data_IF_576095610107
#
_entry.id   IF_576095610107
#
_cell.length_a   1.000
_cell.length_b   1.000
_cell.length_c   1.000
_cell.angle_alpha   90.00
_cell.angle_beta   90.00
_cell.angle_gamma   90.00
#
_symmetry.space_group_name_H-M   'P 1'
#
loop_
_entity.id
_entity.type
_entity.pdbx_description
1 polymer ?
#
# COMPACT_ATOMS: atom_id res chain seq x y z
N UNK A 1 24.99 -9.22 -14.68
CA UNK A 1 24.26 -7.30 -14.37
C UNK A 1 25.80 -6.50 -14.44
N UNK A 2 26.60 -7.07 -15.47
CA UNK A 2 28.37 -6.75 -15.68
C UNK A 2 28.25 -5.63 -16.30
N UNK A 3 26.87 -4.74 -16.40
CA UNK A 3 26.62 -3.90 -17.84
C UNK A 3 25.95 -2.73 -17.27
N UNK A 4 25.84 -2.78 -15.81
CA UNK A 4 25.35 -1.80 -14.93
C UNK A 4 25.70 -1.40 -13.54
N UNK A 5 25.47 -0.49 -13.26
CA UNK A 5 25.94 0.05 -11.67
C UNK A 5 25.06 1.28 -11.16
N UNK A 6 24.71 0.79 -9.70
CA UNK A 6 24.01 1.75 -9.16
C UNK A 6 24.50 3.08 -8.44
N UNK A 7 24.33 4.05 -8.80
CA UNK A 7 24.97 5.32 -8.73
C UNK A 7 24.01 5.96 -7.84
N UNK A 8 23.31 5.93 -7.53
CA UNK A 8 22.59 6.71 -6.30
C UNK A 8 21.15 6.15 -5.74
N UNK A 9 21.13 5.56 -4.75
CA UNK A 9 19.65 5.07 -4.03
C UNK A 9 19.07 6.80 -3.28
N UNK A 10 17.86 6.60 -3.57
CA UNK A 10 16.92 7.71 -2.69
C UNK A 10 16.81 7.72 -1.59
N UNK A 11 16.65 8.39 -0.40
CA UNK A 11 15.62 7.93 0.90
C UNK A 11 14.85 7.21 0.36
N UNK A 12 13.84 6.49 1.65
CA UNK A 12 12.93 5.49 1.65
C UNK A 12 11.95 6.43 1.56
N UNK A 13 10.62 6.33 1.19
CA UNK A 13 9.01 6.69 1.67
C UNK A 13 8.52 5.64 0.92
N UNK A 14 6.88 5.94 1.45
CA UNK A 14 6.01 4.81 1.70
C UNK A 14 5.30 5.49 -0.30
N UNK A 15 4.77 4.16 -0.71
CA UNK A 15 4.37 4.01 -1.76
C UNK A 15 2.85 3.42 -2.00
N UNK A 16 3.63 2.52 -2.38
CA UNK A 16 1.94 1.25 -2.71
C UNK A 16 1.19 1.26 -1.23
N UNK A 17 -0.34 1.11 -1.92
CA UNK A 17 -1.15 1.12 -0.22
C UNK A 17 -2.33 0.73 -0.54
N UNK A 18 -3.09 -0.01 -0.18
CA UNK A 18 -4.71 -0.16 -0.76
C UNK A 18 -5.35 0.84 -0.24
N UNK A 19 -6.72 0.93 -1.08
CA UNK A 19 -7.49 2.23 -0.68
C UNK A 19 -8.68 1.30 -1.10
N UNK A 20 -9.92 1.46 -0.11
CA UNK A 20 -11.59 1.08 -0.17
C UNK A 20 -12.24 1.98 -0.36
N UNK A 21 -13.30 2.42 -0.81
CA UNK A 21 -14.22 3.67 -0.62
C UNK A 21 -14.90 3.90 0.17
N UNK A 22 -15.33 4.72 0.71
CA UNK A 22 -16.20 5.09 1.96
C UNK A 22 -17.16 4.67 2.43
N UNK A 23 -17.64 4.09 1.51
CA UNK A 23 -19.24 3.66 0.86
C UNK A 23 -19.63 2.64 1.13
N UNK A 24 -18.23 1.55 1.29
CA UNK A 24 -18.91 -0.02 1.40
C UNK A 24 -19.60 -0.45 2.81
N UNK A 25 -18.79 0.42 3.87
CA UNK A 25 -20.01 -0.20 5.18
C UNK A 25 -21.52 -0.04 4.73
N UNK A 26 -21.96 0.50 4.04
CA UNK A 26 -23.84 0.75 3.56
C UNK A 26 -24.30 -0.59 2.74
N UNK A 27 -22.71 -0.86 2.15
CA UNK A 27 -23.76 -2.36 1.15
C UNK A 27 -23.27 -2.90 2.20
N UNK A 28 -22.12 -3.32 2.81
CA UNK A 28 -22.02 -4.70 3.35
C UNK A 28 -21.45 -5.02 4.89
N UNK A 29 -22.11 -3.96 6.00
CA UNK A 29 -22.26 -3.87 7.18
C UNK A 29 -21.22 -2.92 7.62
N UNK A 30 -20.98 -2.05 8.90
CA UNK A 30 -20.62 -1.43 9.78
C UNK A 30 -19.09 -2.02 9.80
N UNK A 31 -18.61 -3.22 9.79
CA UNK A 31 -17.67 -3.78 10.56
C UNK A 31 -17.25 -4.22 9.39
N UNK A 32 -16.98 -4.33 7.65
CA UNK A 32 -16.88 -4.57 6.43
C UNK A 32 -15.20 -3.73 6.77
N UNK A 33 -15.20 -2.83 6.91
CA UNK A 33 -13.87 -2.29 6.29
C UNK A 33 -12.39 -2.44 7.41
N UNK A 34 -13.23 -3.09 8.58
CA UNK A 34 -12.18 -3.40 9.39
C UNK A 34 -11.96 -5.04 8.93
N UNK A 35 -12.78 -6.51 8.72
CA UNK A 35 -13.03 -7.51 7.94
C UNK A 35 -11.88 -7.46 7.17
N UNK A 36 -12.27 -6.56 5.89
CA UNK A 36 -10.95 -6.50 4.67
C UNK A 36 -10.08 -6.35 5.34
N UNK A 37 -9.28 -5.12 6.13
CA UNK A 37 -8.17 -4.78 6.73
C UNK A 37 -7.75 -5.92 7.39
N UNK A 38 -8.15 -6.39 8.47
CA UNK A 38 -7.94 -7.98 8.77
C UNK A 38 -7.50 -8.94 8.33
N UNK A 39 -8.60 -9.28 6.77
CA UNK A 39 -7.80 -10.33 6.21
C UNK A 39 -6.52 -10.18 5.51
N UNK A 40 -6.47 -8.54 5.18
CA UNK A 40 -4.93 -8.23 4.52
C UNK A 40 -3.68 -8.58 5.41
N UNK A 41 -3.79 -8.24 6.76
CA UNK A 41 -2.82 -8.46 7.92
C UNK A 41 -2.70 -9.56 8.41
N UNK A 42 -3.41 -10.29 8.39
CA UNK A 42 -3.58 -12.04 8.90
C UNK A 42 -3.20 -13.02 7.75
N UNK A 43 -2.89 -12.18 6.81
CA UNK A 43 -2.09 -13.29 5.43
C UNK A 43 -0.95 -14.53 6.20
N UNK A 44 -1.06 -15.75 5.93
CA UNK A 44 0.01 -16.35 6.63
C UNK A 44 0.69 -17.06 5.14
N UNK A 45 2.15 -17.13 4.98
CA UNK A 45 2.69 -17.76 4.30
C UNK A 45 2.86 -19.04 4.53
N UNK A 46 2.48 -19.30 5.63
CA UNK A 46 2.48 -21.20 5.44
C UNK A 46 1.23 -21.90 5.03
N UNK A 47 0.65 -20.90 5.00
CA UNK A 47 -0.84 -21.92 4.13
C UNK A 47 -0.48 -21.12 2.60
N UNK A 48 -0.09 -22.44 1.55
CA UNK A 48 0.28 -22.48 0.23
C UNK A 48 -0.79 -21.23 -0.21
N UNK A 49 -1.84 -21.06 -0.33
CA UNK A 49 -2.81 -20.60 -1.19
C UNK A 49 -2.87 -19.09 -0.98
N UNK A 50 -2.69 -18.47 0.68
CA UNK A 50 -2.29 -17.02 0.58
C UNK A 50 -0.49 -16.74 0.86
N UNK A 51 0.27 -17.96 0.31
CA UNK A 51 1.77 -17.47 -0.04
C UNK A 51 2.12 -16.98 -1.27
N UNK A 52 0.68 -17.67 -2.61
CA UNK A 52 0.62 -17.41 -3.53
C UNK A 52 0.34 -15.82 -4.09
N UNK A 53 -0.49 -15.45 -3.20
CA UNK A 53 -1.76 -14.04 -2.99
C UNK A 53 0.10 -13.37 -3.01
N UNK A 54 0.97 -13.32 -1.37
CA UNK A 54 1.93 -13.00 -1.01
C UNK A 54 3.16 -12.55 -2.09
N UNK A 55 3.49 -13.94 -2.90
CA UNK A 55 4.57 -13.58 -3.52
C UNK A 55 4.14 -13.03 -4.36
N UNK A 56 3.06 -13.12 -5.24
CA UNK A 56 2.50 -12.32 -6.09
C UNK A 56 2.99 -10.34 -5.66
N UNK A 57 3.01 -10.21 -4.97
CA UNK A 57 2.93 -8.96 -4.17
C UNK A 57 4.71 -8.65 -4.05
N UNK A 58 5.54 -10.02 -4.13
CA UNK A 58 6.57 -9.60 -3.68
C UNK A 58 6.87 -9.06 -2.52
N UNK A 59 5.73 -9.66 -0.97
CA UNK A 59 6.08 -9.56 0.05
C UNK A 59 5.73 -10.35 1.05
N UNK A 60 6.29 -10.40 2.16
CA UNK A 60 6.30 -11.53 3.42
C UNK A 60 4.97 -11.32 4.35
N UNK A 61 4.37 -10.11 4.07
CA UNK A 61 3.07 -9.71 4.84
C UNK A 61 2.74 -8.57 4.53
N UNK A 62 1.46 -7.84 4.78
CA UNK A 62 1.03 -6.60 4.79
C UNK A 62 1.26 -6.16 6.28
N UNK A 63 1.18 -4.55 6.24
CA UNK A 63 1.59 -3.77 7.38
C UNK A 63 0.41 -2.92 7.31
N UNK A 64 -0.07 -2.29 8.62
CA UNK A 64 -1.02 -0.95 8.71
C UNK A 64 -0.32 -0.05 7.95
N UNK A 65 -1.00 1.10 7.46
CA UNK A 65 -0.94 2.73 7.00
C UNK A 65 -1.82 3.55 7.60
N UNK A 66 -1.21 4.43 7.12
CA UNK A 66 -2.30 5.81 7.67
C UNK A 66 -2.02 7.22 6.76
N UNK A 67 -2.77 7.86 6.34
CA UNK A 67 -2.58 9.02 5.47
C UNK A 67 -1.07 9.99 5.71
N UNK A 68 -0.97 10.13 7.00
CA UNK A 68 0.33 10.68 7.31
C UNK A 68 1.84 10.23 6.57
N UNK A 69 2.00 8.90 6.14
CA UNK A 69 2.73 8.20 5.56
C UNK A 69 3.03 8.54 4.10
N UNK A 70 2.26 8.99 3.67
CA UNK A 70 1.94 9.63 2.20
C UNK A 70 2.17 11.37 2.26
N UNK A 71 2.44 12.05 3.17
CA UNK A 71 2.52 13.89 3.10
C UNK A 71 3.23 14.13 2.29
N UNK A 72 4.54 13.38 2.02
CA UNK A 72 5.98 13.91 1.70
C UNK A 72 5.67 13.80 -0.04
N UNK A 73 4.75 12.79 -0.21
CA UNK A 73 4.28 12.43 -1.93
C UNK A 73 3.04 13.71 -2.10
N UNK A 74 2.52 13.64 -1.44
CA UNK A 74 1.76 14.77 -1.77
C UNK A 74 2.04 16.38 -1.84
N UNK A 75 3.22 16.58 -1.06
CA UNK A 75 3.80 17.97 -0.92
C UNK A 75 4.70 17.96 -1.81
N UNK A 76 5.83 17.32 -2.71
CA UNK A 76 5.99 17.17 -4.38
C UNK A 76 4.94 16.71 -4.97
N UNK A 77 3.79 16.61 -5.10
CA UNK A 77 3.11 16.52 -6.06
C UNK A 77 2.52 18.13 -6.73
N UNK A 78 2.26 18.63 -4.91
CA UNK A 78 1.88 20.06 -5.40
C UNK A 78 2.93 20.68 -5.60
N UNK A 79 4.20 20.37 -5.36
CA UNK A 79 5.09 21.36 -6.21
C UNK A 79 5.83 21.67 -7.36
N UNK A 80 5.28 19.85 -7.71
CA UNK A 80 5.76 19.90 -9.37
C UNK A 80 4.74 20.06 -10.03
N UNK A 81 3.76 20.56 -9.38
CA UNK A 81 2.18 20.71 -10.30
C UNK A 81 1.86 19.25 -10.96
N UNK A 82 1.98 18.38 -10.25
CA UNK A 82 1.08 17.34 -10.61
C UNK A 82 -0.28 16.93 -9.64
N UNK A 83 -0.44 17.92 -8.54
CA UNK A 83 -2.03 18.00 -7.79
C UNK A 83 -2.00 19.37 -7.61
N UNK A 84 -3.12 19.85 -8.56
CA UNK A 84 -3.85 20.89 -8.54
C UNK A 84 -4.81 21.06 -7.69
N UNK A 85 -5.22 22.11 -7.05
CA UNK A 85 -6.78 22.15 -6.24
C UNK A 85 -7.53 22.30 -7.09
N UNK A 86 -8.94 21.66 -6.86
CA UNK A 86 -9.74 21.89 -7.93
C UNK A 86 -10.78 23.23 -7.84
#
# INVERSE_FOLDING_TARGET
LDKVMVILETPPYHDYHWVIRPDVAERYGDDFTQRVTDAFLNLDANNPDQAEILSFFGADGFIATQNSNYDQIEAVGREIGQIVDN
#
